data_IF_804618680566
#
_entry.id   IF_804618680566
#
_cell.length_a   1.000
_cell.length_b   1.000
_cell.length_c   1.000
_cell.angle_alpha   90.00
_cell.angle_beta   90.00
_cell.angle_gamma   90.00
#
_symmetry.space_group_name_H-M   'P 1'
#
loop_
_entity.id
_entity.type
_entity.pdbx_description
1 polymer ?
#
# COMPACT_ATOMS: atom_id res chain seq x y z
N UNK A 1 27.56 -5.74 21.76
CA UNK A 1 26.93 -4.31 22.00
C UNK A 1 25.76 -4.38 20.82
N UNK A 2 24.26 -4.77 20.75
CA UNK A 2 23.30 -4.62 19.95
C UNK A 2 23.25 -3.40 19.69
N UNK A 3 23.42 -2.69 18.59
CA UNK A 3 23.50 -1.55 18.06
C UNK A 3 21.74 -1.42 17.82
N UNK A 4 21.27 -1.03 18.48
CA UNK A 4 19.69 -0.62 18.09
C UNK A 4 18.92 0.34 16.69
N UNK A 5 19.72 -0.79 15.80
CA UNK A 5 19.41 0.19 14.40
C UNK A 5 17.89 0.79 14.44
N UNK A 6 17.76 1.94 14.42
CA UNK A 6 15.55 1.87 14.44
C UNK A 6 15.18 1.48 13.17
N UNK A 7 14.62 0.84 14.04
CA UNK A 7 12.87 0.02 12.54
C UNK A 7 12.44 0.92 11.62
N UNK A 8 12.85 0.52 10.31
CA UNK A 8 12.71 0.68 9.63
C UNK A 8 11.08 0.71 8.90
N UNK A 9 10.41 1.51 8.06
CA UNK A 9 8.91 0.91 7.54
C UNK A 9 8.85 -0.82 6.60
N UNK A 10 10.34 -1.27 6.02
CA UNK A 10 10.56 -2.58 5.31
C UNK A 10 10.87 -3.44 6.70
N UNK A 11 11.02 -3.19 7.86
CA UNK A 11 11.35 -4.14 9.18
C UNK A 11 9.81 -4.93 9.43
N UNK A 12 9.03 -3.99 8.76
CA UNK A 12 7.39 -4.11 9.46
C UNK A 12 6.79 -5.29 8.54
N UNK A 13 6.07 -5.88 9.68
CA UNK A 13 5.12 -7.01 9.39
C UNK A 13 4.51 -6.57 7.96
N UNK A 14 3.86 -7.24 7.44
CA UNK A 14 3.06 -7.09 6.12
C UNK A 14 1.32 -7.73 6.68
N UNK A 15 0.79 -6.43 6.86
CA UNK A 15 -0.87 -6.76 7.40
C UNK A 15 -1.54 -7.85 6.67
N UNK A 16 -1.97 -8.77 7.37
CA UNK A 16 -2.65 -10.27 6.98
C UNK A 16 -4.42 -9.72 6.10
N UNK A 17 -5.10 -8.24 6.71
CA UNK A 17 -5.76 -7.92 6.02
C UNK A 17 -5.64 -6.64 4.45
N UNK A 18 -4.68 -6.97 4.42
CA UNK A 18 -4.20 -6.32 3.24
C UNK A 18 -4.81 -6.73 1.86
N UNK A 19 -4.58 -5.24 1.22
CA UNK A 19 -6.09 -5.47 -0.38
C UNK A 19 -5.29 -4.28 -1.14
N UNK A 20 -5.95 -5.53 -2.33
CA UNK A 20 -5.21 -4.79 -3.86
C UNK A 20 -5.36 -3.44 -3.77
N UNK A 21 -4.47 -2.75 -4.41
CA UNK A 21 -4.50 -1.11 -4.60
C UNK A 21 -3.86 -0.49 -6.36
N UNK A 22 -4.15 0.53 -6.49
CA UNK A 22 -3.87 1.25 -7.20
C UNK A 22 -2.19 1.04 -7.60
N UNK A 23 -1.57 0.83 -6.62
CA UNK A 23 -0.27 0.82 -6.95
C UNK A 23 0.21 -0.57 -7.37
N UNK A 24 -0.88 -1.83 -7.36
CA UNK A 24 -0.46 -3.02 -8.42
C UNK A 24 -0.23 -3.16 -9.14
N UNK A 25 0.80 -3.75 -9.94
CA UNK A 25 0.96 -4.25 -11.76
C UNK A 25 -0.02 -5.42 -11.74
N UNK A 26 -0.59 -5.41 -13.07
CA UNK A 26 -1.09 -6.35 -13.79
C UNK A 26 -0.94 -7.51 -12.96
N UNK A 27 0.27 -8.45 -12.75
CA UNK A 27 0.69 -9.37 -12.94
C UNK A 27 0.60 -9.59 -11.28
N UNK A 28 0.34 -8.45 -10.40
CA UNK A 28 0.46 -8.88 -9.18
C UNK A 28 -0.91 -9.06 -8.58
N UNK A 29 -2.10 -8.42 -9.43
CA UNK A 29 -3.29 -8.44 -9.52
C UNK A 29 -3.73 -10.17 -9.80
N UNK A 30 -2.77 -10.31 -11.09
CA UNK A 30 -3.17 -11.74 -11.31
C UNK A 30 -3.38 -12.83 -10.14
N UNK A 31 -1.95 -12.57 -9.57
CA UNK A 31 -1.44 -13.13 -8.30
C UNK A 31 -2.47 -13.58 -7.79
N UNK A 32 -2.90 -12.21 -6.75
CA UNK A 32 -3.48 -12.13 -5.94
C UNK A 32 -5.48 -12.46 -5.76
N UNK A 33 -5.32 -12.76 -7.04
CA UNK A 33 -7.28 -13.65 -7.91
C UNK A 33 -6.69 -14.89 -7.37
N UNK A 34 -5.70 -15.39 -7.68
CA UNK A 34 -5.17 -16.90 -7.07
C UNK A 34 -4.85 -17.10 -5.64
N UNK A 35 -3.73 -16.22 -4.99
CA UNK A 35 -3.20 -16.29 -3.61
C UNK A 35 -3.92 -15.42 -2.47
N UNK A 36 -4.67 -14.74 -3.25
CA UNK A 36 -4.93 -13.64 -2.10
C UNK A 36 -4.33 -12.23 -1.88
N UNK A 37 -4.26 -11.66 -1.49
CA UNK A 37 -3.55 -9.96 -1.55
C UNK A 37 -2.37 -10.16 -0.59
N UNK A 38 -2.48 -10.82 0.48
CA UNK A 38 -1.81 -11.08 1.63
C UNK A 38 -0.85 -12.00 0.98
N UNK A 39 -0.90 -13.31 0.57
CA UNK A 39 -0.40 -14.45 0.23
C UNK A 39 0.91 -13.84 -0.96
N UNK A 40 0.12 -12.78 -1.70
CA UNK A 40 0.94 -12.14 -3.22
C UNK A 40 2.10 -11.55 -2.30
N UNK A 41 1.52 -10.24 -1.79
CA UNK A 41 2.73 -9.25 -1.12
C UNK A 41 3.81 -10.13 -0.17
N UNK A 42 3.58 -11.62 0.49
CA UNK A 42 4.66 -12.28 0.67
C UNK A 42 5.22 -12.83 0.26
N UNK A 43 4.95 -13.10 -0.82
CA UNK A 43 5.97 -13.83 -2.56
C UNK A 43 6.83 -12.57 -3.19
N UNK A 44 5.98 -11.49 -2.86
CA UNK A 44 6.76 -10.42 -3.78
C UNK A 44 7.85 -9.54 -2.48
N UNK A 45 7.81 -9.51 -1.25
CA UNK A 45 8.59 -9.40 -0.57
C UNK A 45 9.77 -10.12 -0.13
N UNK A 46 9.61 -11.63 -0.17
CA UNK A 46 11.05 -12.43 0.06
C UNK A 46 11.43 -12.56 -1.32
N UNK A 47 10.78 -12.62 -2.23
CA UNK A 47 11.15 -13.18 -3.77
C UNK A 47 11.13 -12.08 -5.39
N UNK A 48 10.85 -10.92 -4.80
CA UNK A 48 9.96 -9.48 -5.94
C UNK A 48 11.87 -9.43 -6.65
N UNK A 49 11.54 -9.14 -7.83
CA UNK A 49 12.36 -9.00 -9.05
C UNK A 49 13.38 -10.35 -9.38
N UNK A 50 13.48 -11.89 -9.01
CA UNK A 50 13.56 -12.86 -8.89
C UNK A 50 13.25 -13.51 -10.14
N UNK A 51 13.90 -14.33 -10.94
CA UNK A 51 13.22 -15.35 -11.65
C UNK A 51 13.34 -16.49 -10.75
N UNK A 52 12.07 -17.40 -10.72
CA UNK A 52 11.89 -18.64 -9.98
C UNK A 52 11.12 -19.78 -10.54
N UNK A 53 11.81 -21.04 -10.72
CA UNK A 53 11.11 -22.04 -11.14
C UNK A 53 10.35 -22.40 -10.19
N UNK A 54 8.58 -22.66 -10.60
CA UNK A 54 7.43 -23.14 -10.19
C UNK A 54 7.53 -24.91 -9.86
N UNK A 55 7.49 -25.87 -8.73
CA UNK A 55 7.59 -27.07 -8.74
C UNK A 55 6.29 -27.51 -9.12
N UNK A 56 6.03 -28.53 -9.66
CA UNK A 56 4.88 -29.14 -10.10
C UNK A 56 3.70 -29.79 -8.89
N UNK A 57 4.69 -30.53 -7.67
CA UNK A 57 4.19 -30.64 -6.87
C UNK A 57 4.17 -29.70 -5.06
N UNK A 58 3.58 -29.96 -4.75
CA UNK A 58 3.19 -28.67 -3.55
C UNK A 58 4.48 -29.10 -2.58
N UNK A 59 4.41 -30.31 -2.58
CA UNK A 59 5.65 -30.81 -1.50
C UNK A 59 7.13 -30.62 -1.42
N UNK A 60 7.41 -29.93 -2.96
CA UNK A 60 8.95 -29.84 -3.57
C UNK A 60 8.84 -28.14 -3.39
N UNK A 61 7.79 -27.46 -3.12
CA UNK A 61 7.50 -25.60 -3.41
C UNK A 61 8.26 -25.03 -2.04
N UNK A 62 9.18 -24.71 -2.38
CA UNK A 62 10.04 -23.75 -0.92
C UNK A 62 9.00 -22.89 -0.64
N UNK A 63 8.12 -22.21 -1.63
CA UNK A 63 6.56 -21.40 -1.68
C UNK A 63 6.31 -21.63 0.09
N UNK A 64 6.04 -22.69 0.29
CA UNK A 64 5.28 -23.32 1.19
C UNK A 64 5.81 -23.04 2.67
N UNK A 65 7.62 -21.95 2.92
CA UNK A 65 7.50 -21.54 4.35
C UNK A 65 7.54 -20.08 4.10
N UNK A 66 7.10 -19.47 3.01
CA UNK A 66 6.91 -18.16 2.81
C UNK A 66 5.26 -18.23 2.57
N UNK A 67 4.38 -18.86 2.21
CA UNK A 67 3.10 -18.67 2.36
C UNK A 67 2.07 -19.75 2.76
N UNK A 68 2.84 -20.40 2.93
CA UNK A 68 2.06 -21.88 3.91
C UNK A 68 1.81 -23.00 2.99
N UNK A 69 1.18 -24.16 3.39
CA UNK A 69 0.92 -25.10 2.40
C UNK A 69 -0.26 -24.68 1.37
N UNK A 70 -1.31 -24.42 1.62
CA UNK A 70 -2.30 -23.87 0.89
C UNK A 70 -1.81 -22.85 -0.04
N UNK A 71 -0.81 -22.12 0.54
CA UNK A 71 -0.68 -21.25 -0.66
C UNK A 71 0.29 -21.70 -1.85
N UNK A 72 1.02 -22.63 -1.14
CA UNK A 72 2.29 -23.19 -2.23
C UNK A 72 1.72 -24.40 -3.10
N UNK A 73 -0.18 -24.78 -2.58
CA UNK A 73 -0.64 -26.32 -3.44
C UNK A 73 -1.40 -25.09 -4.91
N UNK A 74 -1.76 -23.57 -4.15
CA UNK A 74 -2.49 -23.13 -5.18
C UNK A 74 -1.10 -21.98 -6.15
N UNK A 75 0.23 -22.34 -6.07
CA UNK A 75 1.11 -21.69 -6.91
C UNK A 75 1.33 -23.05 -7.60
N UNK A 76 1.62 -24.88 -7.12
CA UNK A 76 1.81 -25.34 -7.97
C UNK A 76 0.89 -25.89 -9.06
N UNK A 77 0.02 -25.86 -8.80
CA UNK A 77 -1.67 -25.59 -9.79
C UNK A 77 -1.48 -24.59 -10.68
N UNK A 78 -1.56 -23.32 -10.16
CA UNK A 78 -1.42 -22.64 -11.45
C UNK A 78 0.10 -22.75 -12.48
N UNK A 79 1.16 -22.21 -11.53
CA UNK A 79 2.18 -21.88 -12.00
C UNK A 79 3.04 -23.03 -12.43
N UNK A 80 2.91 -24.11 -11.69
CA UNK A 80 3.49 -25.47 -11.85
C UNK A 80 4.38 -25.78 -12.83
N UNK A 81 5.55 -26.00 -12.99
CA UNK A 81 6.41 -26.39 -14.38
C UNK A 81 7.07 -25.03 -14.83
N UNK A 82 6.73 -23.83 -14.80
CA UNK A 82 6.71 -22.77 -15.22
C UNK A 82 8.20 -22.16 -14.57
N UNK A 83 8.91 -21.29 -15.60
CA UNK A 83 9.53 -20.38 -14.78
C UNK A 83 8.67 -19.04 -15.12
N UNK A 84 8.67 -18.55 -13.61
CA UNK A 84 8.01 -17.05 -13.59
C UNK A 84 9.24 -16.17 -12.73
N UNK A 85 9.11 -14.73 -13.51
CA UNK A 85 9.90 -13.61 -12.39
C UNK A 85 8.67 -13.08 -11.86
N UNK A 86 9.11 -12.94 -10.52
CA UNK A 86 8.18 -12.30 -9.40
C UNK A 86 8.52 -10.57 -10.25
N UNK A 87 7.28 -10.00 -9.46
CA UNK A 87 7.57 -8.78 -10.07
C UNK A 87 7.87 -7.89 -8.54
N UNK A 88 8.39 -7.01 -8.96
CA UNK A 88 8.78 -6.43 -8.04
C UNK A 88 8.11 -5.03 -7.49
N UNK A 89 7.09 -5.45 -6.18
CA UNK A 89 6.21 -4.44 -5.75
C UNK A 89 6.29 -3.93 -5.23
N UNK A 90 7.99 -2.90 -4.62
CA UNK A 90 8.07 -2.14 -3.37
C UNK A 90 6.87 -0.48 -2.97
N UNK A 91 6.49 -0.39 -4.21
CA UNK A 91 5.13 0.82 -3.48
C UNK A 91 4.20 0.53 -3.01
N UNK A 92 3.07 -1.18 -3.25
CA UNK A 92 2.43 -2.01 -2.81
C UNK A 92 2.47 -2.26 -1.47
N UNK A 93 4.21 -3.01 -1.36
CA UNK A 93 4.62 -3.16 -0.20
C UNK A 93 4.41 -2.06 1.07
N UNK A 94 5.06 -0.91 0.88
CA UNK A 94 4.93 -0.05 1.38
C UNK A 94 3.73 0.72 1.85
N UNK A 95 2.86 0.73 0.94
CA UNK A 95 1.82 0.85 1.15
C UNK A 95 0.97 -0.11 2.22
N UNK A 96 1.23 -0.92 2.08
CA UNK A 96 0.11 -2.23 2.76
C UNK A 96 1.35 -2.11 4.53
N UNK A 97 2.65 -1.72 4.81
CA UNK A 97 3.04 -1.58 5.53
C UNK A 97 2.46 -0.49 6.53
N UNK A 98 2.65 1.07 5.34
CA UNK A 98 1.90 2.23 6.17
C UNK A 98 0.37 1.85 6.68
N UNK A 99 0.08 1.56 5.45
CA UNK A 99 -1.79 0.60 6.67
C UNK A 99 -1.55 0.24 7.73
N UNK A 100 -0.89 -0.50 7.76
CA UNK A 100 -0.45 -1.15 9.29
C UNK A 100 0.01 -0.60 10.45
N UNK A 101 0.94 0.78 10.12
CA UNK A 101 1.30 1.63 11.37
C UNK A 101 -0.25 2.59 11.34
N UNK A 102 -0.60 2.86 10.09
CA UNK A 102 -1.99 3.57 10.55
C UNK A 102 -2.93 2.66 11.34
N UNK A 103 -3.41 1.26 11.36
CA UNK A 103 -4.03 0.78 11.97
C UNK A 103 -3.51 0.70 13.44
N UNK A 104 -2.04 0.43 13.75
CA UNK A 104 -1.60 -0.06 15.07
C UNK A 104 -1.80 1.19 15.80
N UNK A 105 -1.88 2.82 15.47
CA UNK A 105 -2.09 4.02 16.22
C UNK A 105 -3.86 3.78 16.59
N UNK A 106 -4.55 3.94 15.30
CA UNK A 106 -6.01 3.34 15.49
C UNK A 106 -6.35 2.70 16.85
N UNK A 107 -5.53 1.21 17.06
CA UNK A 107 -5.60 0.67 17.61
C UNK A 107 -4.97 0.64 19.02
N UNK A 108 -4.09 2.06 19.21
CA UNK A 108 -3.69 2.26 20.46
C UNK A 108 -2.62 1.76 20.90
N UNK A 109 -2.26 0.91 19.62
CA UNK A 109 -0.63 0.17 19.95
C UNK A 109 0.61 0.78 19.58
N UNK A 110 0.34 1.79 18.78
CA UNK A 110 1.57 2.19 18.48
C UNK A 110 1.03 3.86 18.98
N UNK A 111 2.48 4.74 19.02
CA UNK A 111 2.06 6.13 19.17
C UNK A 111 2.00 6.89 17.91
N UNK A 112 1.98 7.95 17.73
CA UNK A 112 2.22 9.28 16.32
C UNK A 112 3.50 9.53 16.03
N UNK A 113 4.17 9.73 17.72
CA UNK A 113 5.65 9.95 17.54
C UNK A 113 6.54 8.50 17.09
N UNK A 114 5.99 7.39 17.81
CA UNK A 114 6.87 6.54 17.17
C UNK A 114 6.84 6.18 16.10
N UNK A 115 5.80 6.61 15.27
CA UNK A 115 5.72 5.94 14.14
C UNK A 115 5.78 7.28 12.92
N UNK A 116 6.69 8.34 13.05
CA UNK A 116 7.03 9.23 12.71
C UNK A 116 8.29 8.81 11.89
N UNK A 117 8.98 8.44 12.78
CA UNK A 117 11.02 7.87 11.97
C UNK A 117 10.26 6.52 11.38
N UNK A 118 9.55 6.19 11.32
CA UNK A 118 9.16 4.73 11.04
C UNK A 118 8.32 4.93 9.34
N UNK A 119 7.66 6.09 9.44
CA UNK A 119 7.23 6.31 8.23
C UNK A 119 8.03 7.51 7.14
N UNK A 120 8.97 8.24 7.93
CA UNK A 120 9.42 9.59 7.50
C UNK A 120 8.76 10.69 7.11
N UNK A 121 7.69 10.83 7.51
CA UNK A 121 6.70 12.08 7.75
C UNK A 121 6.45 12.81 9.05
N UNK A 122 5.69 14.05 9.16
CA UNK A 122 5.77 14.48 10.16
C UNK A 122 4.08 13.80 10.65
N UNK A 123 4.31 14.52 11.99
CA UNK A 123 3.63 14.23 13.12
C UNK A 123 1.88 14.49 12.77
N UNK A 124 1.52 16.03 11.95
CA UNK A 124 0.72 16.31 11.02
C UNK A 124 -0.30 15.60 10.13
N UNK A 125 0.53 14.97 9.71
CA UNK A 125 0.67 14.36 8.36
C UNK A 125 -0.24 13.00 8.78
N UNK A 126 0.63 12.05 9.74
CA UNK A 126 0.11 10.78 10.67
C UNK A 126 -1.11 11.47 10.92
N UNK A 127 -1.38 12.55 11.72
CA UNK A 127 -2.45 12.69 12.72
C UNK A 127 -3.40 13.04 11.85
N UNK A 128 -3.30 13.45 11.01
CA UNK A 128 -4.54 13.71 9.77
C UNK A 128 -4.83 12.46 9.00
N UNK A 129 -3.87 11.60 8.95
CA UNK A 129 -4.48 9.83 8.32
C UNK A 129 -4.92 9.07 9.30
N UNK A 130 -4.45 9.00 10.46
CA UNK A 130 -5.43 8.35 11.48
C UNK A 130 -6.72 9.26 12.02
N UNK A 131 -7.19 9.95 11.34
CA UNK A 131 -8.49 10.79 11.86
C UNK A 131 -8.86 10.88 10.40
N UNK A 132 -8.65 10.81 9.58
CA UNK A 132 -9.32 10.03 8.01
C UNK A 132 -10.00 8.85 8.40
N UNK A 133 -11.35 8.79 8.78
CA UNK A 133 -11.99 7.79 8.84
C UNK A 133 -12.34 6.85 7.49
N UNK A 134 -12.23 5.78 7.29
CA UNK A 134 -12.55 5.07 5.82
C UNK A 134 -14.18 5.18 6.12
N UNK A 135 -14.50 6.25 6.35
CA UNK A 135 -16.26 6.54 5.95
C UNK A 135 -16.07 6.47 4.33
N UNK A 136 -15.98 5.78 3.51
CA UNK A 136 -16.67 6.25 2.23
C UNK A 136 -15.31 6.73 1.69
N UNK A 137 -15.20 5.51 0.47
CA UNK A 137 -15.01 5.89 -0.75
C UNK A 137 -16.36 6.59 -1.26
N UNK A 138 -17.31 6.73 -0.43
CA UNK A 138 -18.33 7.89 -1.49
C UNK A 138 -17.38 8.60 -1.13
N UNK A 139 -17.10 9.06 -3.11
CA UNK A 139 -16.91 10.49 -3.53
C UNK A 139 -17.38 11.31 -2.18
N UNK A 140 -16.60 11.88 -1.83
CA UNK A 140 -16.88 13.26 -1.01
C UNK A 140 -17.05 14.08 -2.54
N UNK A 141 -18.34 14.19 -2.62
CA UNK A 141 -19.29 15.41 -2.94
C UNK A 141 -18.49 16.22 -3.31
N UNK A 142 -17.55 17.40 -3.73
CA UNK A 142 -16.58 18.40 -3.77
C UNK A 142 -17.31 19.01 -3.31
N UNK A 143 -17.05 19.50 -1.99
CA UNK A 143 -17.97 20.76 -1.33
C UNK A 143 -17.78 22.03 -2.08
N UNK A 144 -18.16 22.02 -3.55
CA UNK A 144 -18.28 23.15 -4.13
C UNK A 144 -18.78 24.10 -3.36
N UNK A 145 -19.24 24.49 -2.07
CA UNK A 145 -19.61 25.20 -1.07
C UNK A 145 -18.39 26.00 -0.77
N UNK A 146 -17.03 24.96 -0.23
CA UNK A 146 -15.90 25.24 -0.35
C UNK A 146 -15.11 25.95 -1.33
N UNK A 147 -15.11 25.37 -2.24
CA UNK A 147 -14.42 25.72 -3.58
C UNK A 147 -15.12 27.42 -3.78
N UNK A 148 -16.06 27.31 -3.67
CA UNK A 148 -17.18 28.66 -4.21
C UNK A 148 -16.27 29.69 -2.97
N UNK A 149 -16.27 29.55 -1.79
CA UNK A 149 -16.10 30.82 -1.01
C UNK A 149 -14.21 31.23 -1.24
N UNK A 150 -13.64 29.91 -1.64
CA UNK A 150 -12.15 30.36 -2.01
C UNK A 150 -12.10 31.76 -3.35
N UNK A 151 -13.30 31.38 -4.09
CA UNK A 151 -13.22 31.79 -5.54
C UNK A 151 -13.56 33.34 -5.80
N UNK A 152 -14.10 33.94 -4.81
CA UNK A 152 -15.02 34.91 -4.48
C UNK A 152 -14.03 35.88 -3.90
N UNK A 153 -12.71 36.02 -4.31
CA UNK A 153 -12.32 37.22 -4.03
C UNK A 153 -12.55 38.24 -4.83
N UNK A 154 -13.22 39.87 -4.56
CA UNK A 154 -14.03 40.44 -5.61
C UNK A 154 -12.59 41.45 -5.98
N UNK A 155 -11.45 41.36 -5.37
CA UNK A 155 -10.65 41.82 -5.98
C UNK A 155 -9.46 40.92 -7.25
N UNK A 156 -10.04 40.16 -7.34
CA UNK A 156 -9.74 39.32 -8.24
C UNK A 156 -10.05 39.25 -9.49
N UNK A 157 -11.27 39.62 -9.57
CA UNK A 157 -12.20 39.94 -10.91
C UNK A 157 -11.46 40.99 -11.33
N UNK A 158 -10.70 42.06 -10.82
CA UNK A 158 -10.50 43.46 -11.59
C UNK A 158 -8.95 43.11 -12.67
N UNK A 159 -8.38 42.26 -12.10
CA UNK A 159 -7.32 41.60 -13.02
C UNK A 159 -8.00 41.13 -14.66
N UNK A 160 -9.11 40.80 -14.54
CA UNK A 160 -9.60 40.28 -16.13
C UNK A 160 -10.45 40.95 -16.42
N UNK A 161 -11.35 42.02 -16.30
CA UNK A 161 -11.56 43.35 -16.75
C UNK A 161 -10.81 43.38 -18.04
N UNK A 162 -11.43 42.89 -19.39
CA UNK A 162 -10.78 43.50 -20.38
C UNK A 162 -11.11 44.71 -20.59
N UNK A 163 -10.11 46.08 -21.15
CA UNK A 163 -10.24 46.86 -21.59
C UNK A 163 -11.25 47.23 -22.49
N UNK A 164 -12.34 47.85 -21.90
CA UNK A 164 -13.90 48.25 -22.53
C UNK A 164 -13.12 49.24 -24.00
N UNK A 165 -12.74 48.66 -25.04
CA UNK A 165 -12.29 49.31 -26.46
C UNK A 165 -13.40 50.66 -26.66
N UNK A 166 -12.92 51.95 -26.67
CA UNK A 166 -13.78 52.77 -27.14
C UNK A 166 -13.80 52.75 -28.92
#
# INVERSE_FOLDING_TARGET
MKLDRPVSLSDLPIPANSVVTGKWTAQMCEMADHLGPFRTLLVIDALGGQQIDVPKSAERNRMAAIIGEEGAKIMSRIYGGNRMKVPVGRPALNEARRAGVIAAIRDGKMSIGEAVPILGTSHNYISHLVNKTDEGKETRALDLSKLARRRYDPRQLDMFAAPESE
#
